data_IF_591592529625
#
_entry.id   IF_591592529625
#
_cell.length_a   1.000
_cell.length_b   1.000
_cell.length_c   1.000
_cell.angle_alpha   90.00
_cell.angle_beta   90.00
_cell.angle_gamma   90.00
#
_symmetry.space_group_name_H-M   'P 1'
#
loop_
_entity.id
_entity.type
_entity.pdbx_description
1 polymer ?
#
# COMPACT_ATOMS: atom_id res chain seq x y z
N UNK A 1 -67.64 -10.96 -49.71
CA UNK A 1 -68.44 -11.77 -48.13
C UNK A 1 -67.84 -13.37 -48.46
N UNK A 2 -67.58 -14.12 -47.71
CA UNK A 2 -67.28 -15.13 -47.61
C UNK A 2 -68.54 -16.05 -47.71
N UNK A 3 -68.37 -17.08 -48.60
CA UNK A 3 -69.30 -18.16 -48.82
C UNK A 3 -69.85 -18.80 -47.67
N UNK A 4 -71.06 -18.80 -47.07
CA UNK A 4 -72.09 -19.59 -46.20
C UNK A 4 -71.46 -21.30 -46.03
N UNK A 5 -71.04 -21.72 -47.34
CA UNK A 5 -70.11 -23.01 -47.05
C UNK A 5 -68.81 -22.39 -46.61
N UNK A 6 -68.43 -21.81 -46.41
CA UNK A 6 -66.77 -21.28 -46.29
C UNK A 6 -67.28 -21.04 -44.58
N UNK A 7 -67.83 -20.05 -43.85
CA UNK A 7 -68.06 -19.96 -42.87
C UNK A 7 -68.39 -21.19 -42.02
N UNK A 8 -69.07 -22.53 -42.46
CA UNK A 8 -69.62 -23.37 -41.50
C UNK A 8 -68.42 -24.58 -41.79
N UNK A 9 -67.78 -24.76 -42.81
CA UNK A 9 -67.38 -26.09 -42.92
C UNK A 9 -65.83 -25.40 -43.32
N UNK A 10 -65.36 -24.15 -42.90
CA UNK A 10 -63.54 -23.62 -43.16
C UNK A 10 -63.56 -23.04 -42.15
N UNK A 11 -64.00 -21.87 -42.07
CA UNK A 11 -63.59 -20.72 -40.36
C UNK A 11 -63.42 -21.70 -39.21
N UNK A 12 -63.87 -22.67 -38.94
CA UNK A 12 -63.57 -23.48 -37.71
C UNK A 12 -62.93 -24.05 -37.65
N UNK A 13 -62.21 -24.90 -38.75
CA UNK A 13 -61.33 -25.49 -38.50
C UNK A 13 -60.07 -24.54 -38.61
N UNK A 14 -59.85 -23.49 -39.36
CA UNK A 14 -58.70 -22.65 -39.20
C UNK A 14 -59.22 -21.56 -37.74
N UNK A 15 -59.88 -21.36 -37.37
CA UNK A 15 -60.18 -20.63 -35.74
C UNK A 15 -59.62 -21.92 -35.04
N UNK A 16 -59.69 -22.92 -35.00
CA UNK A 16 -59.07 -24.13 -34.15
C UNK A 16 -57.97 -24.09 -34.46
N UNK A 17 -57.42 -24.47 -35.54
CA UNK A 17 -55.92 -24.58 -36.26
C UNK A 17 -55.07 -23.39 -35.50
N UNK A 18 -55.27 -22.08 -35.77
CA UNK A 18 -55.27 -20.74 -35.03
C UNK A 18 -54.79 -20.83 -33.70
N UNK A 19 -55.93 -21.19 -32.87
CA UNK A 19 -56.07 -21.17 -31.12
C UNK A 19 -54.95 -22.06 -30.76
N UNK A 20 -54.72 -23.56 -31.72
CA UNK A 20 -53.79 -24.38 -31.45
C UNK A 20 -52.19 -23.92 -31.56
N UNK A 21 -52.16 -23.33 -32.54
CA UNK A 21 -50.51 -22.43 -33.42
C UNK A 21 -50.67 -21.76 -31.52
N UNK A 22 -51.36 -20.71 -31.16
CA UNK A 22 -51.05 -19.69 -30.66
C UNK A 22 -51.05 -20.18 -28.97
N UNK A 23 -51.66 -21.26 -28.44
CA UNK A 23 -51.20 -22.08 -27.67
C UNK A 23 -49.57 -22.86 -27.65
N UNK A 24 -49.27 -23.13 -28.57
CA UNK A 24 -47.85 -23.88 -28.82
C UNK A 24 -47.08 -22.29 -28.72
N UNK A 25 -47.35 -21.41 -29.27
CA UNK A 25 -46.46 -19.96 -29.43
C UNK A 25 -46.10 -19.78 -28.10
N UNK A 26 -47.56 -19.48 -26.86
CA UNK A 26 -47.51 -19.44 -25.76
C UNK A 26 -46.58 -20.26 -24.24
N UNK A 27 -46.39 -21.24 -25.04
CA UNK A 27 -45.92 -22.49 -24.33
C UNK A 27 -44.61 -22.75 -24.68
N UNK A 28 -44.08 -22.11 -25.88
CA UNK A 28 -42.44 -22.02 -26.30
C UNK A 28 -41.99 -21.75 -25.50
N UNK A 29 -40.86 -22.51 -24.96
CA UNK A 29 -39.77 -21.23 -24.03
C UNK A 29 -38.92 -21.07 -25.09
N UNK A 30 -37.87 -20.49 -24.92
CA UNK A 30 -36.41 -20.07 -25.92
C UNK A 30 -35.90 -21.26 -26.54
N UNK A 31 -35.76 -21.26 -26.97
CA UNK A 31 -34.55 -22.61 -27.43
C UNK A 31 -33.35 -22.11 -26.76
N UNK A 32 -32.58 -21.05 -26.53
CA UNK A 32 -31.54 -21.20 -25.91
C UNK A 32 -31.62 -20.02 -24.25
N UNK A 33 -31.09 -20.62 -23.64
CA UNK A 33 -31.04 -20.20 -22.28
C UNK A 33 -29.89 -19.01 -22.36
N UNK A 34 -30.65 -17.85 -22.13
CA UNK A 34 -29.54 -16.60 -21.83
C UNK A 34 -29.35 -16.72 -20.90
N UNK A 35 -30.06 -16.67 -19.15
CA UNK A 35 -29.44 -16.45 -18.12
C UNK A 35 -28.10 -16.65 -17.33
N UNK A 36 -27.26 -15.66 -16.70
CA UNK A 36 -25.98 -15.92 -16.30
C UNK A 36 -26.60 -17.09 -15.17
N UNK A 37 -25.26 -18.25 -15.34
CA UNK A 37 -25.08 -19.20 -14.50
C UNK A 37 -25.03 -18.94 -13.09
N UNK A 38 -25.41 -19.82 -12.36
CA UNK A 38 -25.18 -19.45 -11.00
C UNK A 38 -23.82 -19.53 -10.48
N UNK A 39 -23.79 -18.14 -9.33
CA UNK A 39 -22.73 -17.78 -8.72
C UNK A 39 -22.07 -18.93 -7.92
N UNK A 40 -20.74 -19.37 -8.47
CA UNK A 40 -20.11 -20.36 -8.01
C UNK A 40 -19.12 -19.65 -6.67
N UNK A 41 -18.63 -19.90 -5.54
CA UNK A 41 -18.26 -20.06 -4.90
C UNK A 41 -16.61 -19.50 -4.81
N UNK A 42 -16.07 -20.42 -5.54
CA UNK A 42 -15.02 -20.70 -5.80
C UNK A 42 -14.21 -19.49 -7.19
N UNK A 43 -15.80 -18.66 -7.74
CA UNK A 43 -15.28 -17.53 -8.74
C UNK A 43 -15.29 -16.10 -8.06
N UNK A 44 -16.13 -16.09 -6.60
CA UNK A 44 -16.24 -15.33 -5.58
C UNK A 44 -14.65 -15.10 -4.91
N UNK A 45 -14.79 -16.30 -4.39
CA UNK A 45 -13.55 -16.29 -3.24
C UNK A 45 -12.27 -17.13 -3.68
N UNK A 46 -11.21 -15.84 -3.88
CA UNK A 46 -9.88 -16.63 -4.75
C UNK A 46 -9.30 -17.36 -3.34
N UNK A 47 -9.75 -18.34 -2.69
CA UNK A 47 -9.16 -19.14 -1.48
C UNK A 47 -7.75 -19.86 -1.88
N UNK A 48 -7.36 -20.18 -2.51
CA UNK A 48 -5.94 -20.35 -3.33
C UNK A 48 -5.14 -19.05 -2.78
N UNK A 49 -5.51 -17.79 -3.45
CA UNK A 49 -4.62 -16.85 -3.19
C UNK A 49 -4.83 -16.82 -1.85
N UNK A 50 -5.62 -16.82 -1.03
CA UNK A 50 -5.40 -16.18 0.43
C UNK A 50 -4.71 -17.26 1.17
N UNK A 51 -5.00 -18.49 0.52
CA UNK A 51 -4.07 -19.57 1.28
C UNK A 51 -2.48 -19.25 1.20
N UNK A 52 -2.05 -18.99 0.04
CA UNK A 52 -0.62 -18.79 -0.60
C UNK A 52 -0.22 -17.31 0.41
N UNK A 53 -1.03 -16.35 1.00
CA UNK A 53 -0.76 -15.20 1.04
C UNK A 53 -0.55 -15.10 3.07
N UNK A 54 -1.14 -16.44 3.53
CA UNK A 54 -1.05 -16.82 4.59
C UNK A 54 0.14 -17.47 4.88
N UNK A 55 0.25 -18.71 4.29
CA UNK A 55 1.69 -18.96 4.40
C UNK A 55 3.18 -17.92 3.82
N UNK A 56 2.94 -17.28 3.03
CA UNK A 56 3.77 -16.47 2.90
C UNK A 56 3.93 -15.47 4.34
N UNK A 57 3.02 -15.00 5.07
CA UNK A 57 3.25 -13.98 6.29
C UNK A 57 3.36 -14.68 7.55
N UNK A 58 2.89 -15.91 7.00
CA UNK A 58 3.67 -16.83 8.39
C UNK A 58 5.42 -17.25 8.15
N UNK A 59 5.63 -17.33 6.82
CA UNK A 59 7.11 -17.33 6.78
C UNK A 59 7.38 -16.84 7.23
N UNK A 60 7.31 -14.57 6.64
CA UNK A 60 8.20 -14.02 6.89
C UNK A 60 8.06 -13.41 8.83
N UNK A 61 7.49 -14.36 9.34
CA UNK A 61 7.34 -14.13 10.49
C UNK A 61 7.67 -14.75 11.73
N UNK A 62 8.33 -16.00 10.66
CA UNK A 62 9.12 -17.10 12.04
C UNK A 62 10.71 -16.47 11.63
N UNK A 63 10.61 -15.75 10.24
CA UNK A 63 11.85 -15.53 10.11
C UNK A 63 12.20 -14.57 10.69
N UNK A 64 11.65 -13.63 10.92
CA UNK A 64 11.77 -12.35 11.70
C UNK A 64 11.84 -12.68 12.94
N UNK A 65 11.18 -13.43 14.29
CA UNK A 65 10.86 -14.38 14.93
C UNK A 65 12.41 -14.75 15.21
N UNK A 66 13.38 -15.80 13.83
CA UNK A 66 14.55 -16.22 14.20
C UNK A 66 15.62 -15.07 14.39
N UNK A 67 15.53 -13.77 13.53
CA UNK A 67 16.37 -12.90 12.94
C UNK A 67 16.45 -12.44 14.68
N UNK A 68 15.57 -11.59 15.18
CA UNK A 68 15.08 -11.17 16.55
C UNK A 68 15.65 -11.99 17.70
N UNK A 69 15.85 -13.24 17.78
CA UNK A 69 16.17 -14.04 18.51
C UNK A 69 17.67 -13.98 18.97
N UNK A 70 18.51 -13.98 17.36
CA UNK A 70 20.13 -14.17 16.56
C UNK A 70 20.41 -12.94 17.33
N UNK A 71 19.58 -11.44 17.21
CA UNK A 71 19.82 -10.00 17.69
C UNK A 71 20.30 -10.35 19.27
N UNK A 72 19.43 -10.60 19.68
CA UNK A 72 19.32 -10.70 21.55
C UNK A 72 20.42 -11.36 21.75
N UNK A 73 20.60 -12.24 21.75
CA UNK A 73 21.89 -13.22 21.86
C UNK A 73 23.26 -12.67 21.59
N UNK A 74 23.50 -12.16 20.40
CA UNK A 74 24.86 -11.40 19.51
C UNK A 74 24.65 -9.72 20.99
N UNK A 75 23.25 -8.77 21.01
CA UNK A 75 24.09 -7.91 22.04
C UNK A 75 23.68 -8.41 23.33
N UNK A 76 23.64 -9.94 24.26
CA UNK A 76 23.41 -9.91 25.06
C UNK A 76 24.83 -10.66 25.55
N UNK A 77 25.85 -10.81 24.83
CA UNK A 77 27.41 -11.41 24.33
C UNK A 77 27.88 -9.99 23.54
N UNK A 78 28.50 -9.06 24.46
CA UNK A 78 29.35 -8.45 23.71
C UNK A 78 30.85 -8.71 23.89
N UNK A 79 30.87 -9.92 23.00
CA UNK A 79 31.81 -10.03 22.63
C UNK A 79 32.80 -9.41 21.61
N UNK A 80 32.22 -8.55 21.17
CA UNK A 80 33.56 -7.69 20.40
C UNK A 80 33.61 -6.33 21.50
N UNK A 81 34.84 -6.12 21.97
CA UNK A 81 34.92 -4.57 21.80
C UNK A 81 35.13 -3.60 20.75
N UNK A 82 33.68 -3.18 20.95
CA UNK A 82 33.14 -1.99 20.13
C UNK A 82 33.39 -0.67 20.39
N UNK A 83 34.26 -1.00 21.72
CA UNK A 83 34.44 0.24 22.45
C UNK A 83 36.33 0.94 21.85
N UNK A 84 36.04 1.61 21.24
CA UNK A 84 37.02 2.27 20.69
C UNK A 84 37.84 3.25 21.52
N UNK A 85 38.68 2.77 22.48
CA UNK A 85 39.61 4.36 23.41
C UNK A 85 40.09 4.97 22.48
N UNK A 86 40.50 4.81 21.81
CA UNK A 86 41.06 5.59 20.42
C UNK A 86 40.65 5.78 19.06
N UNK A 87 39.88 7.15 19.04
CA UNK A 87 39.69 7.23 17.07
C UNK A 87 40.48 6.66 16.04
N UNK A 88 39.04 5.70 15.29
CA UNK A 88 39.75 5.10 14.25
C UNK A 88 41.03 6.27 13.36
N UNK A 89 42.18 5.55 13.38
CA UNK A 89 43.06 6.15 12.27
C UNK A 89 42.53 6.72 10.92
N UNK A 90 42.26 8.14 11.37
CA UNK A 90 42.09 8.60 9.92
C UNK A 90 42.80 8.78 8.75
N UNK A 91 43.31 8.00 7.19
CA UNK A 91 43.83 7.97 6.87
C UNK A 91 44.38 9.12 5.83
N UNK A 92 43.58 9.75 5.66
CA UNK A 92 43.53 11.33 5.18
C UNK A 92 44.42 12.37 6.08
N UNK A 93 44.71 11.97 7.28
CA UNK A 93 45.23 13.17 7.92
C UNK A 93 46.85 12.46 9.03
N UNK A 94 47.44 13.05 8.32
CA UNK A 94 48.77 12.72 8.85
C UNK A 94 49.52 12.70 10.13
N UNK A 95 49.22 12.11 10.62
CA UNK A 95 49.70 12.38 12.47
C UNK A 95 49.57 13.83 12.83
N UNK A 96 48.79 14.11 13.54
CA UNK A 96 48.30 15.09 14.80
C UNK A 96 48.01 13.79 16.22
N UNK A 97 49.41 14.65 17.00
CA UNK A 97 48.66 13.55 18.08
C UNK A 97 47.58 13.22 19.20
N UNK A 98 46.94 12.14 18.81
CA UNK A 98 45.50 12.08 19.28
C UNK A 98 45.68 11.53 21.31
N UNK A 99 44.95 12.79 21.42
CA UNK A 99 44.91 12.50 22.93
C UNK A 99 44.31 11.60 23.14
N UNK A 100 44.42 10.64 23.98
CA UNK A 100 43.32 9.57 25.06
C UNK A 100 42.42 9.97 25.67
N UNK A 101 41.46 9.41 25.94
CA UNK A 101 39.71 9.91 26.35
C UNK A 101 40.30 10.58 27.31
N UNK A 102 40.98 9.67 28.51
CA UNK A 102 41.42 10.03 29.70
C UNK A 102 42.16 11.51 29.58
N UNK A 103 42.65 11.67 28.50
CA UNK A 103 43.87 12.60 28.55
C UNK A 103 42.83 13.84 27.77
N UNK A 104 41.84 13.89 27.08
CA UNK A 104 41.02 14.63 27.04
C UNK A 104 40.04 15.10 27.91
N UNK A 105 39.99 14.15 28.63
CA UNK A 105 38.95 14.52 30.59
C UNK A 105 39.31 15.06 31.26
N UNK A 106 40.80 14.75 31.55
CA UNK A 106 41.61 15.83 32.13
C UNK A 106 41.81 17.27 32.05
N UNK A 107 42.25 17.39 30.36
CA UNK A 107 41.91 18.69 29.97
C UNK A 107 40.84 19.85 30.01
N UNK A 108 39.66 18.46 30.06
CA UNK A 108 38.48 19.51 30.13
C UNK A 108 37.95 19.65 31.24
N UNK A 109 38.59 19.10 32.51
CA UNK A 109 38.41 19.22 33.96
C UNK A 109 39.45 20.46 34.07
N UNK A 110 40.63 20.47 34.02
CA UNK A 110 41.74 21.45 33.89
C UNK A 110 41.14 23.02 33.10
N UNK A 111 40.26 22.69 32.18
CA UNK A 111 39.21 24.59 31.80
C UNK A 111 38.52 24.57 32.63
N UNK A 112 37.64 23.75 33.35
CA UNK A 112 36.32 23.98 33.89
C UNK A 112 36.90 24.70 35.73
N UNK A 113 38.57 24.45 35.62
CA UNK A 113 38.71 25.15 36.66
C UNK A 113 39.30 27.00 36.51
N UNK A 114 39.09 27.52 35.63
CA UNK A 114 39.33 28.64 35.07
C UNK A 114 38.09 29.29 34.86
N UNK A 115 37.31 29.66 35.83
CA UNK A 115 35.52 30.40 35.49
C UNK A 115 35.90 31.63 34.88
N UNK A 116 34.94 31.96 33.81
CA UNK A 116 34.73 32.76 33.12
C UNK A 116 33.59 33.62 32.62
N UNK A 117 33.03 34.32 33.60
CA UNK A 117 31.67 35.01 33.79
C UNK A 117 31.64 35.14 32.13
N UNK A 118 30.55 34.93 31.09
CA UNK A 118 30.37 35.06 30.06
C UNK A 118 28.93 34.48 30.01
N UNK A 119 28.12 35.29 29.95
CA UNK A 119 26.43 34.62 29.99
C UNK A 119 26.25 34.61 28.47
N UNK A 120 26.92 33.29 27.86
CA UNK A 120 26.22 33.00 26.52
C UNK A 120 24.96 32.40 26.18
N UNK A 121 24.73 33.65 25.89
CA UNK A 121 23.30 33.36 25.35
C UNK A 121 22.80 32.72 24.27
N UNK A 122 22.67 31.28 24.67
CA UNK A 122 22.28 30.46 23.36
C UNK A 122 21.56 30.25 22.62
N UNK A 123 21.01 31.43 21.54
CA UNK A 123 19.86 31.67 20.85
C UNK A 123 20.33 31.47 19.34
N UNK A 124 21.56 31.60 19.46
CA UNK A 124 21.77 31.11 17.79
C UNK A 124 22.16 29.36 17.94
N UNK A 125 22.29 28.68 18.46
CA UNK A 125 22.48 26.88 18.89
C UNK A 125 21.23 26.11 17.98
N UNK A 126 21.20 26.26 16.83
CA UNK A 126 20.69 25.18 15.83
C UNK A 126 20.33 23.86 16.17
N UNK A 127 19.31 23.54 17.22
CA UNK A 127 19.11 22.15 18.12
C UNK A 127 18.18 21.37 16.44
N UNK A 128 19.48 20.25 15.91
CA UNK A 128 18.81 19.59 14.79
C UNK A 128 17.75 18.73 14.80
N UNK A 129 17.31 18.29 16.25
CA UNK A 129 15.96 17.81 16.34
C UNK A 129 14.75 18.81 16.22
N UNK A 130 15.39 19.93 16.61
CA UNK A 130 13.85 21.48 16.90
C UNK A 130 14.53 21.73 14.77
N UNK A 131 15.35 21.28 14.65
CA UNK A 131 15.18 22.04 12.41
C UNK A 131 14.35 20.58 11.85
N UNK A 132 14.43 19.18 12.40
CA UNK A 132 13.38 18.69 12.06
C UNK A 132 12.02 18.77 11.97
N UNK A 133 11.79 19.12 13.06
CA UNK A 133 10.43 19.13 13.33
C UNK A 133 10.26 20.41 12.45
N UNK A 134 10.73 21.57 12.28
CA UNK A 134 10.27 22.43 11.27
C UNK A 134 10.57 22.36 9.98
N UNK A 135 11.19 21.20 9.23
CA UNK A 135 10.81 20.81 8.06
C UNK A 135 9.44 19.86 7.05
N UNK A 136 9.36 19.23 8.68
CA UNK A 136 7.84 17.73 8.58
C UNK A 136 7.03 19.49 8.41
N UNK A 137 7.00 20.49 9.47
CA UNK A 137 5.72 21.51 9.67
C UNK A 137 5.52 22.12 8.05
N UNK A 138 6.34 22.28 7.42
CA UNK A 138 6.54 23.32 6.03
C UNK A 138 6.09 22.57 5.00
N UNK A 139 5.52 21.43 5.15
CA UNK A 139 4.92 20.75 3.88
C UNK A 139 3.22 21.82 3.58
N UNK A 140 3.03 22.77 3.07
CA UNK A 140 2.25 23.51 2.78
C UNK A 140 1.69 22.55 1.19
N UNK A 141 0.82 21.48 1.87
CA UNK A 141 0.22 20.79 0.28
C UNK A 141 -0.90 21.84 -0.28
N UNK A 142 0.28 21.94 -1.85
CA UNK A 142 -0.21 22.56 -2.64
C UNK A 142 -1.35 21.39 -2.97
N UNK A 143 -2.22 21.93 -3.28
CA UNK A 143 -3.55 21.24 -3.51
C UNK A 143 -2.96 20.93 -5.45
N UNK A 144 -4.01 19.67 -5.80
CA UNK A 144 -3.24 19.08 -7.04
C UNK A 144 -3.93 20.07 -7.87
N UNK A 145 -3.86 20.89 -9.31
CA UNK A 145 -4.34 21.19 -9.91
C UNK A 145 -4.94 20.80 -10.58
N UNK A 146 -6.76 20.32 -10.44
CA UNK A 146 -7.54 19.33 -11.35
C UNK A 146 -6.83 19.52 -12.79
N UNK A 147 -6.67 18.70 -13.87
CA UNK A 147 -6.46 18.16 -15.05
C UNK A 147 -7.45 18.98 -16.16
N UNK A 148 -7.40 20.25 -16.40
CA UNK A 148 -8.05 21.11 -17.42
C UNK A 148 -8.28 19.88 -18.50
N UNK A 149 -8.85 18.92 -18.84
CA UNK A 149 -9.36 18.43 -19.82
C UNK A 149 -9.65 18.68 -20.63
N UNK A 150 -9.30 19.97 -21.60
CA UNK A 150 -10.31 20.39 -22.86
C UNK A 150 -9.81 19.86 -23.39
N UNK A 151 -10.64 18.57 -23.82
CA UNK A 151 -10.78 18.49 -24.91
C UNK A 151 -11.69 19.32 -26.41
N UNK A 152 -11.27 19.26 -27.46
CA UNK A 152 -12.03 20.14 -28.60
C UNK A 152 -13.34 19.22 -28.60
N UNK A 153 -14.76 20.16 -28.41
CA UNK A 153 -15.73 19.07 -29.07
C UNK A 153 -16.01 19.64 -30.26
N UNK A 154 -15.68 18.01 -31.03
CA UNK A 154 -15.66 17.47 -32.57
C UNK A 154 -17.89 17.37 -32.63
N UNK A 155 -18.52 18.24 -31.93
CA UNK A 155 -20.15 18.35 -32.52
C UNK A 155 -20.22 19.89 -32.02
N UNK A 156 -19.73 20.66 -33.45
CA UNK A 156 -20.79 21.74 -33.49
C UNK A 156 -21.86 21.70 -34.63
N UNK A 157 -23.02 22.05 -34.53
CA UNK A 157 -24.66 21.92 -35.26
C UNK A 157 -23.89 23.16 -36.43
#
# INVERSE_FOLDING_TARGET
>A
MLSRRDKLLIQPWEERRFKDHRSKLAKMRAAVDTRAPAARPHVALKLKKASQEQDRTNRVQRDNYTILQRLERIMKVNRLDNRWSKPLPNFQQKVGLFYDVESLSSKVAARSHLADESEESYHNVKCYACEIKKKQYNFAVTKPKPPQDFLPSIYSN
#
